data_IF_375455416265
#
_entry.id   IF_375455416265
#
_cell.length_a   1.000
_cell.length_b   1.000
_cell.length_c   1.000
_cell.angle_alpha   90.00
_cell.angle_beta   90.00
_cell.angle_gamma   90.00
#
_symmetry.space_group_name_H-M   'P 1'
#
loop_
_entity.id
_entity.type
_entity.pdbx_description
1 polymer ?
#
# COMPACT_ATOMS: atom_id res chain seq x y z
N UNK A 1 -15.11 -4.55 37.31
CA UNK A 1 -14.33 -4.79 38.45
C UNK A 1 -15.97 -4.00 39.72
N UNK A 2 -16.50 -2.69 38.76
CA UNK A 2 -17.31 -1.82 39.08
C UNK A 2 -18.65 -2.76 40.39
N UNK A 3 -18.76 -4.02 40.08
CA UNK A 3 -20.27 -4.43 41.10
C UNK A 3 -19.85 -5.65 42.03
N UNK A 4 -18.32 -5.70 41.83
CA UNK A 4 -17.34 -6.79 42.92
C UNK A 4 -18.15 -6.22 44.75
N UNK A 5 -17.82 -4.80 45.03
CA UNK A 5 -18.08 -4.06 46.07
C UNK A 5 -19.68 -4.65 46.30
N UNK A 6 -20.36 -4.49 45.87
CA UNK A 6 -21.66 -4.68 45.95
C UNK A 6 -22.08 -5.92 46.20
N UNK A 7 -21.58 -6.88 44.82
CA UNK A 7 -21.59 -8.42 45.49
C UNK A 7 -20.87 -9.01 46.53
N UNK A 8 -19.69 -8.23 47.28
CA UNK A 8 -18.80 -8.91 48.10
C UNK A 8 -19.78 -8.80 49.74
N UNK A 9 -20.46 -7.55 49.23
CA UNK A 9 -21.61 -7.40 50.65
C UNK A 9 -22.41 -8.41 50.68
N UNK A 10 -23.12 -8.67 49.66
CA UNK A 10 -24.56 -9.79 49.64
C UNK A 10 -23.79 -11.71 49.72
N UNK A 11 -22.93 -11.42 49.61
CA UNK A 11 -22.52 -12.93 48.98
C UNK A 11 -21.24 -13.31 49.27
N UNK A 12 -20.42 -14.59 49.80
CA UNK A 12 -19.28 -15.02 50.13
C UNK A 12 -18.91 -15.56 48.85
N UNK A 13 -17.96 -14.80 47.86
CA UNK A 13 -17.72 -15.23 46.73
C UNK A 13 -16.45 -16.64 47.08
N UNK A 14 -16.78 -17.30 46.78
CA UNK A 14 -15.70 -18.97 46.85
C UNK A 14 -15.18 -18.96 45.34
N UNK A 15 -13.89 -18.62 44.89
CA UNK A 15 -13.60 -19.28 43.60
C UNK A 15 -13.07 -20.77 43.76
N UNK A 16 -14.11 -21.46 42.96
CA UNK A 16 -13.84 -22.76 42.84
C UNK A 16 -13.27 -23.54 41.73
N UNK A 17 -12.10 -22.62 40.89
CA UNK A 17 -10.97 -23.24 39.97
C UNK A 17 -9.92 -22.66 40.66
N UNK A 18 -9.40 -24.00 40.91
CA UNK A 18 -8.01 -24.14 41.55
C UNK A 18 -7.10 -23.59 42.19
N UNK A 19 -6.44 -23.78 43.07
CA UNK A 19 -5.52 -22.97 44.21
C UNK A 19 -5.17 -21.52 43.68
N UNK A 20 -5.27 -20.98 42.45
CA UNK A 20 -4.20 -19.60 41.78
C UNK A 20 -5.25 -18.70 41.93
N UNK A 21 -4.54 -17.52 42.65
CA UNK A 21 -5.47 -16.50 43.60
C UNK A 21 -5.61 -15.46 41.57
N UNK A 22 -6.17 -15.01 41.74
CA UNK A 22 -6.32 -13.75 40.32
C UNK A 22 -6.22 -12.23 40.70
N UNK A 23 -5.33 -12.24 39.90
CA UNK A 23 -5.02 -10.53 39.77
C UNK A 23 -5.66 -9.66 39.73
N UNK A 24 -6.34 -8.30 40.60
CA UNK A 24 -7.01 -7.81 40.73
C UNK A 24 -6.75 -5.99 40.24
N UNK A 25 -5.03 -6.16 40.17
CA UNK A 25 -4.56 -4.59 39.86
C UNK A 25 -4.63 -4.10 38.81
N UNK A 26 -4.99 -3.22 38.54
CA UNK A 26 -5.10 -2.10 37.77
C UNK A 26 -4.13 -2.38 36.39
N UNK A 27 -4.45 -2.97 35.36
CA UNK A 27 -3.58 -3.11 34.25
C UNK A 27 -3.12 -1.55 33.37
N UNK A 28 -1.90 -1.16 33.52
CA UNK A 28 -1.76 -0.19 32.51
C UNK A 28 -0.31 -0.26 31.39
N UNK A 29 -0.83 0.48 30.32
CA UNK A 29 0.19 -0.10 29.53
C UNK A 29 0.99 1.43 29.17
N UNK A 30 2.46 1.48 29.16
CA UNK A 30 3.45 1.95 29.00
C UNK A 30 3.83 1.46 27.26
N UNK A 31 4.40 2.65 26.83
CA UNK A 31 4.54 2.52 25.54
C UNK A 31 5.30 4.07 24.76
N UNK A 32 6.58 3.12 24.31
CA UNK A 32 7.70 3.78 23.71
C UNK A 32 7.84 3.37 22.20
N UNK A 33 8.14 4.79 21.30
CA UNK A 33 8.71 4.37 20.09
C UNK A 33 10.51 4.69 19.49
N UNK A 34 11.39 3.28 19.24
CA UNK A 34 12.70 3.87 18.40
C UNK A 34 12.79 4.05 17.09
N UNK A 35 13.51 5.69 16.47
CA UNK A 35 12.75 5.17 14.88
C UNK A 35 14.12 4.99 14.80
N UNK A 36 14.13 3.95 13.31
CA UNK A 36 15.56 3.62 12.76
C UNK A 36 15.26 3.98 11.24
N UNK A 37 16.49 4.09 10.09
CA UNK A 37 15.61 4.29 8.61
C UNK A 37 15.35 3.58 8.17
N UNK A 38 14.98 1.89 8.63
CA UNK A 38 13.98 1.18 7.56
C UNK A 38 12.96 0.48 8.31
N UNK A 39 12.96 0.62 10.03
CA UNK A 39 12.31 0.00 11.08
C UNK A 39 12.05 0.95 11.51
N UNK A 40 11.01 0.96 13.08
CA UNK A 40 10.55 1.48 14.34
C UNK A 40 10.64 0.28 15.41
N UNK A 41 10.74 0.29 16.06
CA UNK A 41 10.79 -0.37 17.19
C UNK A 41 9.88 -0.24 18.63
N UNK A 42 8.75 -1.01 18.20
CA UNK A 42 7.17 -0.51 19.63
C UNK A 42 7.80 -1.08 20.96
N UNK A 43 8.16 -0.34 21.88
CA UNK A 43 8.19 -0.69 23.17
C UNK A 43 6.99 -0.78 24.08
N UNK A 44 6.59 -1.85 23.94
CA UNK A 44 5.07 -1.93 24.99
C UNK A 44 5.46 -2.49 26.44
N UNK A 45 4.48 -1.88 27.20
CA UNK A 45 5.45 -2.50 28.46
C UNK A 45 3.84 -2.36 29.50
N UNK A 46 3.01 -3.48 29.82
CA UNK A 46 2.57 -4.04 30.60
C UNK A 46 3.11 -3.48 32.05
N UNK A 47 1.82 -3.36 32.82
CA UNK A 47 2.31 -2.27 34.19
C UNK A 47 1.12 -2.99 35.20
N UNK A 48 1.46 -4.28 36.02
CA UNK A 48 0.32 -4.72 36.98
C UNK A 48 1.01 -4.84 38.35
N UNK A 49 0.08 -3.85 39.09
CA UNK A 49 0.51 -3.82 40.03
C UNK A 49 2.32 -2.87 40.15
N UNK A 50 2.84 -4.06 41.03
CA UNK A 50 4.66 -3.75 40.97
C UNK A 50 5.44 -4.58 39.52
N UNK A 51 4.51 -5.32 38.97
CA UNK A 51 5.37 -5.93 37.77
C UNK A 51 4.97 -5.45 36.68
N UNK A 52 6.21 -5.54 35.99
CA UNK A 52 6.68 -4.99 34.59
C UNK A 52 6.82 -5.65 33.58
N UNK A 53 6.05 -6.38 32.66
CA UNK A 53 5.94 -7.40 31.64
C UNK A 53 6.20 -6.73 30.33
N UNK A 54 7.08 -7.37 29.49
CA UNK A 54 7.25 -6.56 28.04
C UNK A 54 5.88 -7.11 27.20
N UNK A 55 5.06 -6.25 26.57
CA UNK A 55 3.69 -6.68 25.28
C UNK A 55 4.20 -8.18 25.13
N UNK A 56 5.10 -8.41 24.17
CA UNK A 56 5.79 -9.27 23.56
C UNK A 56 5.86 -10.62 24.44
N UNK A 57 5.52 -10.96 25.67
CA UNK A 57 5.23 -11.67 26.41
C UNK A 57 3.91 -12.17 26.01
N UNK A 58 2.91 -11.82 26.06
CA UNK A 58 1.42 -12.10 25.97
C UNK A 58 1.39 -12.41 24.12
N UNK A 59 1.73 -12.35 23.18
CA UNK A 59 1.94 -12.56 21.91
C UNK A 59 1.15 -14.06 21.62
N UNK A 60 1.87 -14.78 22.40
CA UNK A 60 1.31 -16.35 22.17
C UNK A 60 -0.38 -16.14 22.22
N UNK A 61 -0.73 -16.02 23.71
CA UNK A 61 -2.28 -15.75 24.26
C UNK A 61 -3.00 -14.84 23.53
N UNK A 62 -2.61 -13.61 23.12
CA UNK A 62 -3.01 -13.04 21.92
C UNK A 62 -3.61 -13.79 20.71
N UNK A 63 -2.53 -14.32 20.08
CA UNK A 63 -3.16 -14.52 18.84
C UNK A 63 -3.55 -16.43 18.87
N UNK A 64 -3.53 -16.88 20.01
CA UNK A 64 -4.59 -18.09 19.98
C UNK A 64 -5.55 -17.75 21.13
N UNK A 65 -5.87 -16.66 21.08
CA UNK A 65 -7.36 -16.11 22.05
C UNK A 65 -7.52 -16.69 23.09
N UNK A 66 -6.74 -17.04 23.71
CA UNK A 66 -6.54 -17.06 25.34
C UNK A 66 -6.47 -15.96 26.20
N UNK A 67 -7.47 -15.73 27.09
CA UNK A 67 -7.63 -14.30 28.16
C UNK A 67 -6.69 -14.91 29.58
N UNK A 68 -6.65 -15.91 29.56
CA UNK A 68 -6.00 -16.41 31.01
C UNK A 68 -4.47 -16.69 30.68
N UNK A 69 -3.71 -15.94 31.51
CA UNK A 69 -2.04 -15.69 31.46
C UNK A 69 -1.79 -15.83 32.98
N UNK A 70 -0.72 -17.02 33.36
CA UNK A 70 -0.39 -16.39 34.43
C UNK A 70 1.04 -15.93 34.44
N UNK A 71 0.92 -15.39 35.65
CA UNK A 71 1.86 -13.94 35.90
C UNK A 71 3.05 -14.93 36.45
N UNK A 72 4.36 -14.19 36.85
CA UNK A 72 5.15 -14.72 37.02
C UNK A 72 5.67 -14.89 38.54
N UNK A 73 4.55 -14.08 39.44
CA UNK A 73 4.67 -14.43 40.20
C UNK A 73 3.32 -15.26 41.11
N UNK A 74 2.90 -16.35 40.22
CA UNK A 74 1.75 -17.12 40.56
C UNK A 74 0.41 -17.09 40.43
N UNK A 75 0.17 -15.34 39.97
CA UNK A 75 -1.53 -15.26 39.81
C UNK A 75 -1.71 -15.52 38.67
N UNK A 76 -2.92 -15.89 38.15
CA UNK A 76 -3.97 -15.42 37.33
C UNK A 76 -4.18 -13.85 36.36
N UNK A 77 -4.73 -13.90 35.78
CA UNK A 77 -4.83 -12.34 34.89
C UNK A 77 -5.74 -12.67 33.89
N UNK A 78 -6.77 -12.33 33.67
CA UNK A 78 -7.47 -11.98 32.49
C UNK A 78 -7.21 -11.09 31.56
N UNK A 79 -6.85 -11.07 30.35
CA UNK A 79 -6.20 -10.34 29.34
C UNK A 79 -7.23 -9.43 28.99
N UNK A 80 -7.44 -7.82 28.97
CA UNK A 80 -7.81 -7.39 28.35
C UNK A 80 -8.89 -7.62 26.68
N UNK A 81 -10.32 -7.75 26.66
CA UNK A 81 -10.62 -8.32 25.33
C UNK A 81 -10.23 -7.49 24.33
N UNK A 82 -10.34 -6.01 24.44
CA UNK A 82 -9.53 -4.90 23.36
C UNK A 82 -8.67 -5.26 22.33
N UNK A 83 -7.28 -6.09 23.26
CA UNK A 83 -6.26 -6.54 23.16
C UNK A 83 -6.39 -7.22 21.96
N UNK A 84 -7.30 -8.43 22.23
CA UNK A 84 -7.47 -9.22 20.91
C UNK A 84 -7.46 -8.31 19.72
N UNK A 85 -8.28 -7.48 19.83
CA UNK A 85 -8.89 -7.09 18.23
C UNK A 85 -7.60 -5.78 17.88
N UNK A 86 -7.07 -5.16 19.22
CA UNK A 86 -6.08 -3.96 18.85
C UNK A 86 -4.35 -4.19 18.48
N UNK A 87 -4.17 -4.99 19.16
CA UNK A 87 -2.70 -5.62 19.02
C UNK A 87 -2.35 -6.77 18.20
N UNK A 88 -3.30 -7.64 17.98
CA UNK A 88 -2.96 -8.48 17.31
C UNK A 88 -2.35 -9.02 16.22
N UNK A 89 -2.69 -7.80 15.13
CA UNK A 89 -2.42 -7.71 14.41
C UNK A 89 -1.11 -6.81 14.58
N UNK A 90 -0.44 -6.01 15.08
CA UNK A 90 1.09 -5.87 15.11
C UNK A 90 1.94 -6.59 15.83
N UNK A 91 1.75 -8.01 16.63
CA UNK A 91 2.11 -8.79 17.03
C UNK A 91 1.88 -9.95 15.93
N UNK A 92 1.68 -9.91 14.83
CA UNK A 92 1.44 -11.04 13.73
C UNK A 92 2.49 -10.57 12.69
N UNK A 93 2.64 -9.25 12.23
CA UNK A 93 3.39 -8.49 11.70
C UNK A 93 4.68 -8.05 11.89
N UNK A 94 4.96 -8.06 13.58
CA UNK A 94 6.32 -7.42 14.13
C UNK A 94 7.31 -9.00 14.26
N UNK A 95 8.31 -8.85 14.37
CA UNK A 95 9.91 -9.47 14.44
C UNK A 95 9.46 -9.13 15.94
N UNK A 96 9.53 -9.97 16.77
CA UNK A 96 9.93 -10.19 18.22
C UNK A 96 11.24 -9.60 18.41
N UNK A 97 11.39 -8.83 19.50
CA UNK A 97 12.73 -8.39 19.59
C UNK A 97 12.73 -8.83 21.49
N UNK A 98 13.80 -8.82 22.36
CA UNK A 98 13.97 -8.89 23.83
C UNK A 98 13.09 -7.64 24.31
N UNK A 99 12.71 -6.24 23.65
CA UNK A 99 12.24 -5.16 24.47
C UNK A 99 10.96 -5.02 23.74
N UNK A 100 10.42 -5.50 22.79
CA UNK A 100 9.46 -4.99 21.90
C UNK A 100 8.76 -5.55 20.57
N UNK A 101 8.24 -4.80 19.92
CA UNK A 101 8.21 -5.41 18.10
C UNK A 101 8.88 -4.15 17.08
N UNK A 102 9.40 -4.99 16.56
CA UNK A 102 10.63 -3.95 15.57
C UNK A 102 9.33 -4.59 14.16
N UNK A 103 8.82 -3.39 13.46
CA UNK A 103 8.16 -3.14 12.36
C UNK A 103 8.99 -2.59 11.45
N UNK A 104 8.58 -3.06 10.22
CA UNK A 104 8.60 -1.83 9.07
C UNK A 104 8.41 -0.75 8.81
N UNK A 105 8.81 0.28 8.09
CA UNK A 105 8.06 1.44 8.19
C UNK A 105 7.05 1.24 7.40
N UNK A 106 6.69 0.35 6.34
CA UNK A 106 5.71 0.15 5.75
C UNK A 106 4.24 -0.54 6.60
N UNK A 107 4.45 -0.50 8.09
CA UNK A 107 3.13 -1.15 8.74
C UNK A 107 3.25 0.28 9.75
N UNK A 108 3.51 1.55 9.20
CA UNK A 108 3.24 2.20 10.58
C UNK A 108 1.53 2.63 10.31
N UNK A 109 0.85 2.34 9.21
CA UNK A 109 -0.38 2.44 9.19
C UNK A 109 -1.31 1.68 10.22
N UNK A 110 -0.71 0.49 10.24
CA UNK A 110 -1.43 -0.97 11.08
C UNK A 110 -0.74 -0.38 12.12
N UNK A 111 -0.08 0.57 12.85
CA UNK A 111 0.75 0.55 14.07
C UNK A 111 -0.10 1.63 14.53
N UNK A 112 -0.87 2.89 13.80
CA UNK A 112 -1.83 3.87 13.86
C UNK A 112 -3.16 3.18 14.27
N UNK A 113 -3.34 2.66 13.46
CA UNK A 113 -5.01 1.70 14.05
C UNK A 113 -4.51 1.18 15.23
N UNK A 114 -3.62 0.30 15.73
CA UNK A 114 -3.65 -0.01 17.11
C UNK A 114 -3.24 0.63 18.01
N UNK A 115 -2.77 1.89 18.10
CA UNK A 115 -2.16 2.65 19.24
C UNK A 115 -2.76 3.92 19.09
N UNK A 116 -3.87 4.48 18.44
CA UNK A 116 -4.45 5.18 18.28
C UNK A 116 -4.13 6.88 17.87
N UNK A 117 -4.51 7.71 17.08
CA UNK A 117 -3.75 9.04 16.45
C UNK A 117 -3.63 10.21 17.46
N UNK A 118 -3.70 9.77 18.85
CA UNK A 118 -3.01 10.64 20.01
C UNK A 118 -1.77 10.04 20.62
N UNK A 119 -1.74 8.58 20.80
CA UNK A 119 -0.72 7.78 21.51
C UNK A 119 0.70 8.02 20.03
N UNK A 120 0.26 8.49 18.94
CA UNK A 120 1.41 8.34 17.69
C UNK A 120 1.84 9.49 17.03
N UNK A 121 0.99 10.59 18.04
CA UNK A 121 1.31 12.13 17.78
C UNK A 121 2.69 11.94 19.39
N UNK A 122 2.58 11.23 19.97
CA UNK A 122 4.07 11.21 20.51
C UNK A 122 4.93 10.71 20.08
N UNK A 123 5.27 9.74 18.87
CA UNK A 123 6.44 8.82 18.53
C UNK A 123 6.54 9.83 17.31
N UNK A 124 7.54 9.88 17.08
CA UNK A 124 8.33 10.70 15.61
C UNK A 124 8.11 10.21 14.40
N UNK A 125 7.35 9.36 14.40
CA UNK A 125 6.27 8.75 12.79
C UNK A 125 5.67 9.58 12.32
N UNK A 126 5.76 10.80 12.31
CA UNK A 126 4.77 11.67 12.21
C UNK A 126 4.74 11.93 10.46
N UNK A 127 3.70 10.98 10.26
CA UNK A 127 2.94 11.33 8.57
C UNK A 127 1.66 11.98 8.12
N UNK A 128 1.81 13.72 8.75
CA UNK A 128 0.54 14.28 8.27
C UNK A 128 1.44 14.48 6.83
N UNK A 129 0.41 13.96 5.62
CA UNK A 129 1.04 14.81 4.58
C UNK A 129 0.91 16.13 4.13
N UNK A 130 2.46 16.77 4.40
CA UNK A 130 2.58 18.05 3.57
C UNK A 130 1.95 18.49 2.40
N UNK A 131 1.17 19.70 2.14
CA UNK A 131 0.91 20.32 1.61
C UNK A 131 2.55 21.04 0.50
N UNK A 132 2.88 19.88 -0.64
CA UNK A 132 3.65 20.18 -1.61
C UNK A 132 3.73 21.64 -2.10
N UNK A 133 4.26 22.18 -2.69
CA UNK A 133 4.66 23.38 -3.59
C UNK A 133 4.22 22.90 -5.12
N UNK A 134 3.89 22.75 -6.19
CA UNK A 134 3.62 22.62 -7.33
C UNK A 134 5.02 23.50 -7.97
N UNK A 135 5.79 22.39 -8.93
CA UNK A 135 7.04 23.16 -9.43
C UNK A 135 6.49 24.14 -10.13
N UNK A 136 7.70 25.13 -10.28
CA UNK A 136 7.06 26.65 -11.09
C UNK A 136 7.26 26.39 -12.52
N UNK A 137 7.59 25.31 -12.88
CA UNK A 137 8.06 25.02 -14.61
C UNK A 137 7.28 23.58 -14.80
N UNK A 138 5.97 23.43 -14.16
CA UNK A 138 4.99 22.86 -14.43
C UNK A 138 4.50 23.94 -15.51
N UNK A 139 3.47 23.68 -16.71
CA UNK A 139 3.10 23.98 -17.25
C UNK A 139 1.53 23.79 -17.64
N UNK A 140 0.69 23.59 -15.95
CA UNK A 140 -0.64 22.95 -16.39
C UNK A 140 -0.63 23.77 -14.80
N UNK A 141 -2.11 23.91 -14.42
CA UNK A 141 -2.74 24.36 -13.48
C UNK A 141 -3.27 22.92 -12.92
N UNK A 142 -2.75 22.47 -10.98
CA UNK A 142 -3.65 21.70 -10.84
C UNK A 142 -5.22 21.73 -10.21
N UNK A 143 -5.70 20.70 -10.77
CA UNK A 143 -6.92 20.87 -9.50
C UNK A 143 -6.94 20.46 -8.00
N UNK A 144 -7.71 21.25 -6.95
CA UNK A 144 -7.44 21.15 -5.47
C UNK A 144 -7.08 19.43 -5.40
N UNK A 145 -7.66 18.45 -5.62
CA UNK A 145 -7.80 16.56 -5.69
C UNK A 145 -6.01 16.91 -6.10
N UNK A 146 -6.05 17.01 -7.27
CA UNK A 146 -4.97 16.87 -7.83
C UNK A 146 -3.83 17.03 -7.23
N UNK A 147 -3.74 18.46 -6.69
CA UNK A 147 -2.68 18.46 -5.82
C UNK A 147 -2.41 18.22 -4.64
N UNK A 148 -3.52 17.31 -3.82
CA UNK A 148 -3.78 16.24 -2.75
C UNK A 148 -2.76 14.98 -2.92
N UNK A 149 -2.79 14.65 -4.42
CA UNK A 149 -2.57 13.75 -4.64
C UNK A 149 -1.01 13.43 -5.48
N UNK A 150 -0.54 14.40 -5.65
CA UNK A 150 1.04 14.87 -6.05
C UNK A 150 1.26 15.14 -4.67
N UNK A 151 0.73 16.14 -3.17
CA UNK A 151 1.53 15.84 -2.12
C UNK A 151 1.27 14.57 -1.20
N UNK A 152 0.87 13.53 -1.63
CA UNK A 152 1.06 12.33 -1.62
C UNK A 152 1.44 11.33 -2.19
N UNK A 153 1.98 11.75 -3.34
CA UNK A 153 3.08 10.96 -4.14
C UNK A 153 4.37 11.23 -3.83
N UNK A 154 4.79 12.80 -3.40
CA UNK A 154 5.90 13.46 -3.11
C UNK A 154 5.86 12.12 -1.28
N UNK A 155 5.16 12.65 -0.47
CA UNK A 155 5.28 11.60 0.40
C UNK A 155 5.74 10.59 0.48
N UNK A 156 5.16 9.87 -0.21
CA UNK A 156 5.68 7.86 -0.43
C UNK A 156 7.18 8.27 -0.88
N UNK A 157 7.58 8.91 -1.85
CA UNK A 157 8.56 9.22 -2.67
C UNK A 157 10.06 9.65 -1.55
N UNK A 158 9.40 10.32 -0.62
CA UNK A 158 10.19 10.93 0.58
C UNK A 158 10.50 9.85 1.41
N UNK A 159 9.68 8.83 1.45
CA UNK A 159 9.77 7.64 2.67
C UNK A 159 10.09 6.91 1.77
N UNK A 160 10.76 6.70 0.62
CA UNK A 160 11.66 5.38 -0.19
C UNK A 160 10.20 4.50 -0.53
N UNK A 161 8.75 4.80 -1.02
CA UNK A 161 7.75 3.90 -1.14
C UNK A 161 7.28 3.73 -2.58
N UNK A 162 6.52 2.76 -2.66
CA UNK A 162 5.82 3.06 -3.97
C UNK A 162 4.51 3.10 -3.64
N UNK A 163 3.17 3.37 -4.46
CA UNK A 163 2.12 3.82 -4.43
C UNK A 163 1.11 3.52 -5.77
N UNK A 164 0.17 3.23 -5.46
CA UNK A 164 -1.15 3.24 -6.55
C UNK A 164 -1.72 4.45 -6.41
N UNK A 165 -2.17 4.95 -7.94
CA UNK A 165 -2.97 6.04 -8.27
C UNK A 165 -3.76 5.56 -8.63
N UNK A 166 -5.19 5.19 -8.18
CA UNK A 166 -6.28 4.65 -8.39
C UNK A 166 -7.59 5.60 -8.58
N UNK A 167 -7.75 6.94 -9.10
CA UNK A 167 -8.45 7.43 -9.91
C UNK A 167 -8.97 6.95 -10.74
N UNK A 168 -10.38 7.40 -10.75
CA UNK A 168 -11.49 6.81 -11.68
C UNK A 168 -10.90 8.14 -13.13
N UNK A 169 -11.27 7.56 -14.00
CA UNK A 169 -10.89 7.62 -15.57
C UNK A 169 -11.09 8.87 -15.85
N UNK A 170 -10.19 9.72 -15.91
CA UNK A 170 -10.54 11.45 -16.44
C UNK A 170 -10.09 12.02 -15.27
N UNK A 171 -9.86 11.96 -14.19
CA UNK A 171 -9.41 12.89 -13.27
C UNK A 171 -7.56 13.13 -13.14
N UNK A 172 -6.98 12.88 -14.58
CA UNK A 172 -5.55 13.10 -14.58
C UNK A 172 -4.81 12.43 -13.59
N UNK A 173 -4.64 11.31 -13.64
CA UNK A 173 -3.74 10.32 -13.15
C UNK A 173 -1.89 11.11 -13.77
N UNK A 174 -2.33 11.10 -15.22
CA UNK A 174 -0.75 11.41 -16.09
C UNK A 174 -0.45 12.93 -15.59
N UNK A 175 -1.35 13.86 -15.45
CA UNK A 175 -0.50 15.06 -15.03
C UNK A 175 -0.59 15.15 -13.49
N UNK A 176 -0.96 14.26 -12.55
CA UNK A 176 -0.67 13.87 -11.58
C UNK A 176 0.88 13.23 -11.55
N UNK A 177 1.30 12.31 -11.90
CA UNK A 177 2.25 11.94 -12.58
C UNK A 177 3.58 12.32 -12.99
N UNK A 178 3.12 13.57 -14.04
CA UNK A 178 4.17 13.93 -14.50
C UNK A 178 4.51 15.55 -13.68
N UNK A 179 3.65 15.87 -12.69
CA UNK A 179 3.76 16.84 -11.60
C UNK A 179 4.59 16.18 -10.45
N UNK A 180 4.85 14.90 -10.31
CA UNK A 180 5.67 14.29 -9.33
C UNK A 180 6.89 14.08 -10.49
N UNK A 181 6.95 14.07 -11.42
CA UNK A 181 8.54 13.62 -11.87
C UNK A 181 9.00 15.23 -12.19
N UNK A 182 8.46 16.09 -12.73
CA UNK A 182 8.71 17.51 -12.54
C UNK A 182 9.37 17.85 -11.21
N UNK A 183 8.81 17.61 -10.60
CA UNK A 183 9.32 17.72 -9.01
C UNK A 183 10.68 17.50 -8.65
N UNK A 184 10.81 15.57 -9.23
CA UNK A 184 12.02 14.98 -8.64
C UNK A 184 13.19 15.57 -9.75
N UNK A 185 12.78 16.10 -11.15
CA UNK A 185 13.87 16.40 -12.15
C UNK A 185 13.89 17.96 -12.03
N UNK A 186 13.88 18.35 -11.03
CA UNK A 186 13.84 19.76 -10.49
C UNK A 186 15.45 20.29 -10.77
N UNK A 187 16.08 21.64 -11.61
CA UNK A 187 17.32 22.20 -12.02
C UNK A 187 18.33 21.77 -10.70
N UNK A 188 17.73 21.78 -9.91
CA UNK A 188 18.48 22.26 -8.39
C UNK A 188 18.98 20.91 -7.96
N UNK A 189 18.11 19.95 -8.29
CA UNK A 189 18.32 18.18 -7.89
C UNK A 189 19.66 18.08 -8.57
N UNK A 190 20.28 16.86 -7.51
CA UNK A 190 21.44 15.92 -7.99
C UNK A 190 21.07 15.28 -9.21
N UNK A 191 21.62 14.98 -10.32
CA UNK A 191 21.38 14.08 -11.39
C UNK A 191 20.84 12.91 -11.44
N UNK A 192 19.24 12.50 -11.40
CA UNK A 192 18.86 11.46 -11.29
C UNK A 192 18.67 10.36 -12.50
N UNK A 193 18.85 8.73 -12.08
CA UNK A 193 18.07 7.93 -12.77
C UNK A 193 17.05 8.50 -14.13
N UNK A 194 17.28 8.50 -15.33
CA UNK A 194 15.99 8.07 -15.88
C UNK A 194 14.78 7.43 -15.58
N UNK A 195 13.18 7.95 -15.53
CA UNK A 195 12.10 6.97 -15.30
C UNK A 195 11.55 6.58 -15.97
N UNK A 196 11.27 5.18 -16.60
CA UNK A 196 10.33 4.03 -17.38
C UNK A 196 9.24 4.36 -17.20
N UNK A 197 8.44 4.64 -18.04
CA UNK A 197 6.83 4.43 -18.41
C UNK A 197 6.68 3.66 -18.76
N UNK A 198 5.91 2.51 -18.75
CA UNK A 198 4.82 1.66 -19.76
C UNK A 198 3.87 1.61 -19.59
N UNK A 199 3.21 1.87 -20.55
CA UNK A 199 2.00 1.92 -20.69
C UNK A 199 0.76 1.32 -22.11
N UNK A 200 0.23 1.06 -22.54
CA UNK A 200 -0.51 0.78 -23.44
C UNK A 200 -0.67 1.10 -24.65
N UNK A 201 -0.11 0.57 -25.57
CA UNK A 201 0.01 0.99 -27.32
C UNK A 201 -1.13 2.26 -27.48
N UNK A 202 -2.11 1.95 -26.92
CA UNK A 202 -3.20 3.05 -27.66
C UNK A 202 -2.88 4.12 -26.54
N UNK A 203 -1.80 4.47 -25.30
CA UNK A 203 -1.81 5.76 -24.68
C UNK A 203 -0.47 6.22 -24.71
N UNK A 204 0.45 5.31 -25.77
CA UNK A 204 1.64 6.31 -25.78
C UNK A 204 1.73 7.79 -26.39
N UNK A 205 1.41 7.82 -27.72
CA UNK A 205 0.86 8.78 -28.25
C UNK A 205 0.52 10.04 -27.31
N UNK A 206 -0.37 9.68 -26.65
CA UNK A 206 -1.62 10.98 -25.73
C UNK A 206 -0.25 11.08 -24.33
N UNK A 207 0.43 10.02 -23.74
CA UNK A 207 1.57 10.54 -22.88
C UNK A 207 2.49 11.68 -23.11
N UNK A 208 3.02 10.65 -24.08
CA UNK A 208 4.30 11.77 -25.43
C UNK A 208 3.38 12.98 -25.38
N UNK A 209 2.61 13.34 -25.81
CA UNK A 209 1.91 14.72 -25.91
C UNK A 209 1.60 15.33 -24.60
N UNK A 210 0.72 14.68 -23.61
CA UNK A 210 1.25 15.55 -21.92
C UNK A 210 1.94 15.79 -21.52
N UNK A 211 3.37 14.88 -21.83
CA UNK A 211 4.67 14.99 -20.72
C UNK A 211 5.15 16.60 -21.58
N UNK A 212 4.90 16.28 -23.15
CA UNK A 212 5.93 17.53 -23.85
C UNK A 212 4.74 19.16 -23.63
N UNK A 213 3.80 18.86 -23.54
CA UNK A 213 3.13 19.81 -23.29
C UNK A 213 2.92 20.66 -21.95
N UNK A 214 3.10 19.93 -20.54
CA UNK A 214 2.85 19.75 -19.43
C UNK A 214 4.54 20.35 -18.47
N UNK A 215 5.72 19.68 -19.24
CA UNK A 215 7.08 19.44 -18.71
C UNK A 215 7.94 20.18 -19.49
N UNK A 216 9.06 20.64 -19.29
CA UNK A 216 10.24 20.34 -19.77
C UNK A 216 11.53 19.64 -19.91
N UNK A 217 10.56 18.14 -19.47
CA UNK A 217 11.63 16.89 -19.26
C UNK A 217 11.92 16.48 -20.62
N UNK A 218 13.20 16.12 -20.98
CA UNK A 218 13.64 15.58 -22.07
C UNK A 218 13.79 14.05 -21.83
N UNK A 219 13.12 13.33 -23.25
CA UNK A 219 11.93 12.53 -22.97
C UNK A 219 12.42 11.96 -24.36
N UNK A 220 12.01 10.41 -24.24
CA UNK A 220 12.57 9.09 -25.60
C UNK A 220 11.40 8.44 -25.46
N UNK A 221 10.83 7.60 -26.66
CA UNK A 221 10.60 6.28 -26.96
C UNK A 221 11.44 5.32 -27.02
N UNK A 222 11.35 4.03 -26.47
CA UNK A 222 12.02 3.15 -26.57
C UNK A 222 11.15 1.83 -27.13
N UNK A 223 11.87 2.04 -28.21
CA UNK A 223 11.75 0.56 -29.39
C UNK A 223 12.91 -0.11 -29.86
N UNK A 224 12.20 -1.07 -30.95
CA UNK A 224 13.35 -2.03 -31.23
C UNK A 224 14.27 -1.41 -31.78
N UNK A 225 14.40 0.08 -32.68
CA UNK A 225 15.19 0.02 -33.86
C UNK A 225 16.64 0.73 -33.26
N UNK A 226 16.36 0.88 -31.78
CA UNK A 226 17.68 1.46 -31.05
C UNK A 226 18.55 0.07 -30.39
N UNK A 227 19.64 0.28 -30.74
CA UNK A 227 20.76 -0.75 -30.14
C UNK A 227 21.15 0.07 -28.71
N UNK A 228 21.54 -0.37 -27.87
CA UNK A 228 21.87 -0.31 -26.36
C UNK A 228 22.85 -1.22 -26.05
N UNK A 229 24.10 -0.80 -25.69
CA UNK A 229 25.04 -1.76 -25.05
C UNK A 229 24.71 -2.03 -23.70
N UNK A 230 24.15 -3.35 -23.55
CA UNK A 230 23.80 -3.82 -22.15
C UNK A 230 24.88 -3.71 -20.97
N UNK A 231 26.03 -3.68 -21.23
CA UNK A 231 27.47 -3.81 -20.77
C UNK A 231 27.28 -2.10 -20.04
N UNK A 232 26.91 -1.36 -20.60
CA UNK A 232 26.80 0.53 -20.22
C UNK A 232 25.63 0.92 -20.79
N UNK A 233 24.09 0.61 -20.09
CA UNK A 233 22.91 0.80 -20.38
C UNK A 233 22.44 2.72 -19.81
N UNK A 234 23.66 3.22 -18.79
CA UNK A 234 23.62 4.17 -18.41
C UNK A 234 24.08 5.54 -19.30
N UNK A 235 25.06 4.88 -20.63
CA UNK A 235 25.22 6.05 -21.69
C UNK A 235 24.19 6.03 -22.44
N UNK A 236 23.68 5.45 -22.59
CA UNK A 236 21.99 5.69 -23.64
C UNK A 236 20.85 6.27 -22.30
N UNK A 237 20.36 5.37 -21.17
CA UNK A 237 18.93 6.04 -20.60
C UNK A 237 19.66 7.29 -19.87
N UNK A 238 20.81 7.53 -19.42
CA UNK A 238 21.06 8.36 -18.38
C UNK A 238 21.14 9.71 -19.22
N UNK A 239 20.71 10.11 -20.34
CA UNK A 239 20.47 11.45 -21.17
C UNK A 239 19.03 11.76 -21.29
N UNK A 240 18.31 10.71 -20.72
CA UNK A 240 16.99 11.25 -20.67
C UNK A 240 16.06 10.97 -19.85
N UNK A 241 15.09 11.70 -19.21
CA UNK A 241 14.53 12.10 -17.81
C UNK A 241 13.39 11.03 -18.27
N UNK A 242 12.77 11.16 -19.02
CA UNK A 242 11.56 10.11 -19.39
C UNK A 242 11.90 9.09 -20.14
N UNK A 243 11.36 7.95 -20.48
CA UNK A 243 11.73 6.78 -21.23
C UNK A 243 10.16 6.01 -21.47
N UNK A 244 9.70 6.29 -22.13
CA UNK A 244 8.40 6.11 -22.80
C UNK A 244 8.68 4.18 -23.57
N UNK A 245 7.71 3.35 -23.22
CA UNK A 245 7.84 1.86 -23.74
C UNK A 245 6.32 1.34 -23.65
N UNK A 246 6.10 0.66 -24.22
CA UNK A 246 4.74 -0.22 -23.97
C UNK A 246 4.77 -1.70 -22.81
N UNK A 247 3.76 -2.56 -23.06
CA UNK A 247 3.91 -3.47 -21.97
C UNK A 247 4.55 -4.86 -22.84
N UNK A 248 3.72 -4.67 -24.59
CA UNK A 248 4.52 -5.72 -25.23
C UNK A 248 6.38 -5.82 -25.32
N UNK A 249 6.85 -4.25 -25.84
CA UNK A 249 7.97 -4.11 -25.72
C UNK A 249 8.74 -4.16 -24.06
N UNK A 250 8.49 -3.88 -23.04
CA UNK A 250 8.92 -4.18 -21.97
C UNK A 250 9.59 -5.68 -22.05
N UNK A 251 8.54 -6.81 -22.13
CA UNK A 251 8.36 -8.49 -22.27
C UNK A 251 9.53 -8.32 -23.25
N UNK A 252 9.40 -7.99 -24.55
CA UNK A 252 10.54 -8.52 -25.63
C UNK A 252 12.34 -7.76 -25.35
N UNK A 253 12.33 -7.20 -24.54
CA UNK A 253 13.75 -6.32 -24.38
C UNK A 253 13.58 -6.19 -22.85
N UNK A 254 13.66 -7.20 -21.83
CA UNK A 254 13.45 -7.31 -20.37
C UNK A 254 14.77 -7.43 -20.04
N UNK A 255 15.63 -8.14 -20.88
CA UNK A 255 17.36 -8.33 -20.29
C UNK A 255 18.18 -6.96 -20.49
N UNK A 256 17.40 -5.77 -21.32
CA UNK A 256 18.41 -4.60 -21.47
C UNK A 256 17.28 -3.58 -20.82
N UNK A 257 16.12 -3.36 -19.80
CA UNK A 257 15.44 -2.77 -19.37
C UNK A 257 15.96 -2.69 -17.64
N UNK A 258 16.02 -4.00 -17.66
CA UNK A 258 16.66 -4.99 -16.17
C UNK A 258 18.11 -4.86 -15.86
N UNK A 259 19.04 -4.18 -16.89
CA UNK A 259 20.21 -4.05 -16.75
C UNK A 259 20.37 -2.28 -16.17
N UNK A 260 19.47 -1.66 -16.16
CA UNK A 260 19.66 -0.01 -16.03
C UNK A 260 18.60 0.11 -14.53
N UNK A 261 18.99 0.67 -13.79
CA UNK A 261 18.16 1.15 -12.07
C UNK A 261 17.47 2.11 -12.69
N UNK A 262 16.22 2.34 -12.63
CA UNK A 262 15.53 3.77 -12.83
C UNK A 262 15.21 4.52 -11.62
N UNK A 263 14.98 5.59 -11.46
CA UNK A 263 14.84 6.67 -10.36
C UNK A 263 13.15 5.71 -10.35
N UNK A 264 12.03 5.78 -11.19
CA UNK A 264 10.97 5.42 -11.00
C UNK A 264 10.71 4.31 -12.39
N UNK A 265 9.66 3.08 -12.06
CA UNK A 265 9.12 2.55 -12.86
C UNK A 265 7.49 3.21 -13.16
N UNK A 266 7.01 3.51 -13.92
CA UNK A 266 5.62 4.18 -13.71
C UNK A 266 4.86 2.78 -14.78
N UNK A 267 3.75 2.18 -14.06
CA UNK A 267 2.59 1.02 -14.96
C UNK A 267 1.57 1.94 -14.94
N UNK A 268 1.20 2.47 -16.16
CA UNK A 268 -0.39 3.08 -16.20
C UNK A 268 -1.11 1.64 -17.01
N UNK A 269 -2.14 1.85 -16.62
CA UNK A 269 -3.28 0.37 -16.65
C UNK A 269 -3.33 -0.65 -15.80
N UNK A 270 -2.10 -0.66 -14.97
CA UNK A 270 -1.51 -1.61 -14.37
C UNK A 270 -2.13 -2.70 -13.82
N UNK A 271 -3.24 -2.80 -14.38
CA UNK A 271 -4.02 -4.10 -14.78
C UNK A 271 -3.20 -5.02 -15.50
N UNK A 272 -2.57 -4.78 -16.54
CA UNK A 272 -1.78 -5.39 -17.41
C UNK A 272 -0.87 -6.57 -16.41
N UNK A 273 -0.85 -6.17 -15.39
CA UNK A 273 0.27 -7.42 -14.75
C UNK A 273 -0.64 -7.91 -13.11
N UNK A 274 -2.32 -7.99 -13.40
CA UNK A 274 -3.23 -8.42 -12.69
C UNK A 274 -2.78 -10.04 -12.12
N UNK A 275 -2.47 -10.60 -12.72
CA UNK A 275 -2.29 -12.19 -13.47
C UNK A 275 -0.72 -12.08 -13.32
N UNK A 276 -0.24 -13.07 -11.80
CA UNK A 276 0.97 -13.30 -11.23
C UNK A 276 1.96 -14.43 -12.28
N UNK A 277 0.68 -15.24 -13.36
CA UNK A 277 1.87 -16.31 -13.92
C UNK A 277 2.07 -15.70 -14.92
N UNK A 278 1.54 -14.53 -15.60
CA UNK A 278 1.88 -13.88 -16.65
C UNK A 278 3.14 -13.52 -16.91
N UNK A 279 3.41 -13.80 -18.16
CA UNK A 279 4.92 -13.36 -18.41
C UNK A 279 4.57 -11.64 -18.56
N UNK A 280 3.52 -10.47 -18.63
CA UNK A 280 3.99 -9.31 -18.57
C UNK A 280 4.33 -9.47 -16.83
N UNK A 281 3.73 -9.67 -16.04
CA UNK A 281 4.46 -9.35 -14.45
C UNK A 281 5.16 -10.00 -13.93
N UNK A 282 5.74 -11.04 -14.66
CA UNK A 282 6.72 -11.91 -14.44
C UNK A 282 8.29 -10.39 -14.87
N UNK A 283 7.96 -10.13 -15.98
CA UNK A 283 8.83 -8.96 -16.79
C UNK A 283 8.53 -7.43 -15.75
N UNK A 284 7.89 -7.35 -15.60
CA UNK A 284 7.61 -5.94 -14.41
C UNK A 284 8.41 -6.33 -13.10
N UNK A 285 8.10 -7.58 -12.78
CA UNK A 285 8.87 -8.01 -11.29
C UNK A 285 10.37 -7.51 -11.61
N UNK A 286 10.92 -7.83 -12.81
CA UNK A 286 12.38 -8.04 -13.06
C UNK A 286 13.05 -6.17 -13.23
N UNK A 287 12.62 -5.63 -13.44
CA UNK A 287 12.70 -4.74 -13.57
C UNK A 287 13.58 -3.51 -12.45
N UNK A 288 14.29 -2.92 -12.31
CA UNK A 288 15.15 -2.43 -11.48
C UNK A 288 14.57 -1.03 -11.11
N UNK A 289 13.97 -0.31 -9.63
CA UNK A 289 14.13 0.96 -9.56
C UNK A 289 14.03 1.26 -8.20
N UNK A 290 14.71 2.66 -8.21
CA UNK A 290 14.43 3.52 -6.46
C UNK A 290 13.14 3.21 -6.06
N UNK A 291 12.04 3.63 -6.83
CA UNK A 291 9.90 4.03 -6.35
C UNK A 291 9.26 3.23 -7.55
N UNK A 292 8.67 2.65 -7.65
CA UNK A 292 7.26 2.11 -8.50
C UNK A 292 6.10 2.78 -8.08
N UNK A 293 5.23 3.14 -9.34
CA UNK A 293 4.00 3.54 -9.08
C UNK A 293 3.28 3.14 -10.45
N UNK A 294 2.21 2.21 -9.45
CA UNK A 294 0.80 1.79 -10.53
C UNK A 294 -0.27 2.93 -10.47
N UNK A 295 -0.63 2.98 -11.85
CA UNK A 295 -1.81 3.88 -12.34
C UNK A 295 -3.08 3.13 -12.88
N UNK A 296 -4.16 3.42 -12.56
CA UNK A 296 -5.10 1.91 -12.82
C UNK A 296 -6.41 2.75 -12.15
N UNK A 297 -7.47 2.77 -12.97
CA UNK A 297 -9.32 3.07 -12.81
C UNK A 297 -9.47 2.19 -12.06
N UNK A 298 -9.17 1.14 -11.72
CA UNK A 298 -9.67 0.02 -11.31
C UNK A 298 -8.83 -0.99 -10.27
N UNK A 299 -8.51 -0.67 -9.38
CA UNK A 299 -7.71 -1.35 -8.51
C UNK A 299 -7.66 -2.62 -8.35
N UNK A 300 -8.96 -3.03 -8.17
CA UNK A 300 -9.29 -4.72 -7.80
C UNK A 300 -10.80 -4.74 -8.74
N UNK A 301 -10.64 -5.79 -9.62
CA UNK A 301 -11.81 -5.93 -10.94
C UNK A 301 -12.06 -7.02 -10.43
N UNK A 302 -11.50 -8.33 -10.03
CA UNK A 302 -12.17 -9.85 -9.86
C UNK A 302 -11.76 -10.50 -9.02
N UNK A 303 -10.42 -9.92 -7.70
CA UNK A 303 -9.96 -11.27 -7.43
C UNK A 303 -8.80 -10.52 -6.22
N UNK A 304 -8.54 -10.94 -4.96
CA UNK A 304 -7.36 -10.52 -4.12
C UNK A 304 -5.98 -10.86 -4.55
N UNK A 305 -6.52 -11.91 -5.33
CA UNK A 305 -4.97 -12.23 -6.20
C UNK A 305 -4.59 -10.71 -7.18
N UNK A 306 -4.98 -10.22 -7.77
CA UNK A 306 -5.35 -9.22 -8.64
C UNK A 306 -4.52 -8.62 -8.16
N UNK A 307 -4.72 -7.87 -6.30
CA UNK A 307 -4.62 -6.86 -5.44
C UNK A 307 -2.99 -7.75 -5.12
N UNK A 308 -2.95 -8.44 -4.73
CA UNK A 308 -1.34 -8.96 -4.44
C UNK A 308 -0.35 -8.89 -5.50
N UNK A 309 -0.61 -9.06 -6.68
CA UNK A 309 0.08 -9.11 -7.58
C UNK A 309 0.70 -7.17 -8.34
N UNK A 310 -0.51 -7.00 -8.03
CA UNK A 310 0.01 -5.32 -8.10
C UNK A 310 0.40 -5.04 -6.85
N UNK A 311 0.09 -4.61 -5.74
CA UNK A 311 1.01 -4.74 -4.25
C UNK A 311 2.21 -5.44 -4.39
N UNK A 312 2.50 -6.41 -4.84
CA UNK A 312 4.02 -7.38 -4.95
C UNK A 312 4.34 -6.65 -6.11
N UNK A 313 4.37 -5.74 -7.15
CA UNK A 313 5.07 -4.73 -8.10
C UNK A 313 5.17 -3.18 -6.99
N UNK A 314 4.44 -2.79 -6.65
CA UNK A 314 4.40 -1.46 -5.67
C UNK A 314 5.78 -1.54 -4.41
N UNK A 315 4.96 -2.61 -3.93
CA UNK A 315 5.78 -2.71 -2.64
C UNK A 315 5.97 -3.84 -1.90
N UNK A 316 7.21 -5.12 -2.48
CA UNK A 316 7.15 -6.19 -2.80
C UNK A 316 7.04 -7.38 -1.16
N UNK A 317 7.71 -6.44 -0.33
CA UNK A 317 7.82 -7.10 0.84
C UNK A 317 6.35 -6.74 1.86
N UNK A 318 5.41 -6.02 1.51
CA UNK A 318 3.96 -5.66 2.21
C UNK A 318 3.22 -6.85 2.30
N UNK A 319 3.21 -7.54 1.17
CA UNK A 319 1.80 -8.86 1.43
C UNK A 319 2.37 -9.81 1.13
N UNK A 320 3.64 -9.89 1.34
CA UNK A 320 4.52 -11.39 1.29
C UNK A 320 4.75 -12.43 0.22
N UNK A 321 4.69 -13.51 0.68
CA UNK A 321 4.67 -14.44 -0.64
C UNK A 321 3.38 -14.59 -0.96
N UNK A 322 2.90 -15.08 -2.36
CA UNK A 322 1.74 -15.01 -2.87
C UNK A 322 0.90 -16.28 -2.10
N UNK A 323 1.88 -17.49 -1.81
CA UNK A 323 1.48 -18.14 -0.70
C UNK A 323 1.15 -17.80 0.80
N UNK A 324 1.81 -17.10 1.18
CA UNK A 324 1.47 -16.47 2.59
C UNK A 324 -0.08 -15.86 2.39
N UNK A 325 0.12 -14.86 1.61
CA UNK A 325 -0.68 -14.08 1.35
C UNK A 325 -2.25 -14.76 1.15
N UNK A 326 -2.62 -15.80 -0.16
CA UNK A 326 -3.42 -16.92 0.44
C UNK A 326 -3.41 -17.50 1.30
N UNK A 327 -2.90 -17.96 2.37
CA UNK A 327 -3.36 -18.37 3.59
C UNK A 327 -3.81 -17.18 4.41
N UNK A 328 -3.13 -16.58 4.60
CA UNK A 328 -3.63 -15.18 5.60
C UNK A 328 -4.58 -14.27 5.23
N UNK A 329 -5.23 -13.89 4.49
CA UNK A 329 -5.73 -13.13 3.45
C UNK A 329 -7.26 -13.58 2.55
N UNK A 330 -7.10 -14.30 1.50
CA UNK A 330 -7.52 -14.72 0.68
C UNK A 330 -8.64 -16.01 1.12
N UNK A 331 -7.96 -17.25 1.79
CA UNK A 331 -8.65 -17.88 2.65
C UNK A 331 -9.63 -17.41 3.54
N UNK A 332 -9.28 -16.80 4.95
CA UNK A 332 -9.96 -16.43 5.63
C UNK A 332 -10.88 -15.37 5.33
N UNK A 333 -11.22 -14.37 4.56
CA UNK A 333 -11.77 -13.65 4.04
C UNK A 333 -12.71 -13.67 3.08
N UNK A 334 -12.31 -15.34 2.31
CA UNK A 334 -13.76 -15.50 1.63
C UNK A 334 -14.45 -16.78 2.98
N UNK A 335 -14.00 -16.80 4.04
CA UNK A 335 -14.63 -17.54 4.79
C UNK A 335 -15.39 -16.71 5.84
N UNK A 336 -15.56 -15.52 5.35
CA UNK A 336 -16.11 -14.58 6.35
C UNK A 336 -15.32 -13.51 7.17
N UNK A 337 -13.93 -13.61 7.64
CA UNK A 337 -13.45 -13.55 8.17
C UNK A 337 -13.32 -12.10 8.11
N UNK A 338 -13.96 -11.09 9.32
CA UNK A 338 -14.09 -9.74 8.84
C UNK A 338 -12.84 -9.10 9.19
N UNK A 339 -11.47 -9.99 10.32
CA UNK A 339 -10.77 -9.42 10.83
C UNK A 339 -9.82 -9.41 9.52
N UNK A 340 -9.41 -10.27 9.43
CA UNK A 340 -8.75 -10.63 7.99
C UNK A 340 -8.60 -9.05 7.14
N UNK A 341 -10.16 -9.13 6.75
CA UNK A 341 -10.19 -8.35 5.50
C UNK A 341 -9.67 -6.40 6.06
N UNK A 342 -10.50 -6.04 7.46
CA UNK A 342 -10.25 -5.03 8.03
C UNK A 342 -8.44 -4.46 7.78
N UNK A 343 -7.55 -5.84 8.58
CA UNK A 343 -6.28 -5.87 8.32
C UNK A 343 -5.91 -5.70 7.07
N UNK A 344 -5.88 -6.05 6.01
CA UNK A 344 -5.67 -6.03 5.00
C UNK A 344 -5.80 -4.46 4.27
N UNK A 345 -7.13 -3.77 4.03
CA UNK A 345 -7.29 -2.83 4.52
C UNK A 345 -6.45 -1.31 4.71
N UNK A 346 -6.15 -1.77 6.10
CA UNK A 346 -5.26 -1.03 6.82
C UNK A 346 -3.64 -1.36 6.34
N UNK A 347 -3.32 -2.17 6.00
CA UNK A 347 -2.16 -2.58 5.18
C UNK A 347 -1.82 -1.51 3.78
N UNK A 348 -2.87 -1.68 2.87
CA UNK A 348 -3.01 -1.12 1.52
C UNK A 348 -2.97 0.26 1.88
N UNK A 349 -3.91 0.84 2.74
CA UNK A 349 -4.41 2.27 3.02
C UNK A 349 -3.15 3.31 2.55
N UNK A 350 -2.36 3.46 2.98
CA UNK A 350 -0.79 4.53 3.35
C UNK A 350 -0.07 4.40 1.56
N UNK A 351 -0.88 3.28 1.03
CA UNK A 351 -0.11 3.21 -0.42
C UNK A 351 -0.66 3.55 -1.83
N UNK A 352 -2.31 3.42 -1.42
CA UNK A 352 -3.23 3.66 -2.69
C UNK A 352 -4.25 4.69 -2.58
N UNK A 353 -3.75 5.52 -3.47
CA UNK A 353 -5.37 6.91 -3.57
C UNK A 353 -6.29 6.65 -4.94
N UNK A 354 -7.24 6.43 -4.04
CA UNK A 354 -8.38 6.29 -4.90
C UNK A 354 -9.88 7.21 -4.32
N UNK A 355 -10.08 7.73 -5.71
CA UNK A 355 -11.11 9.15 -5.69
C UNK A 355 -12.15 8.61 -6.56
N UNK A 356 -13.14 9.03 -6.86
CA UNK A 356 -14.46 8.74 -7.68
C UNK A 356 -14.58 10.20 -8.29
N UNK A 357 -15.42 10.33 -9.39
CA UNK A 357 -15.69 11.46 -10.01
C UNK A 357 -16.58 12.61 -9.20
N UNK A 358 -17.75 11.19 -8.60
CA UNK A 358 -18.69 11.94 -7.67
C UNK A 358 -18.15 12.82 -6.24
N UNK A 359 -16.75 12.26 -5.75
CA UNK A 359 -16.13 12.72 -4.46
C UNK A 359 -15.73 14.13 -5.00
N UNK A 360 -14.69 14.42 -6.13
CA UNK A 360 -13.44 15.07 -6.53
C UNK A 360 -14.63 16.03 -7.43
N UNK A 361 -15.43 16.18 -8.50
CA UNK A 361 -16.06 17.32 -9.65
C UNK A 361 -17.51 17.44 -9.36
N UNK A 362 -17.77 17.79 -8.49
CA UNK A 362 -19.12 17.60 -7.98
C UNK A 362 -19.85 18.06 -9.19
N UNK A 363 -19.04 19.20 -9.73
CA UNK A 363 -19.79 20.08 -11.11
C UNK A 363 -20.10 19.28 -12.20
N UNK A 364 -19.70 18.36 -12.34
CA UNK A 364 -19.79 17.36 -13.69
C UNK A 364 -21.53 17.04 -13.49
N UNK A 365 -22.48 16.92 -15.06
CA UNK A 365 -23.60 16.75 -14.80
C UNK A 365 -23.46 15.23 -14.28
N UNK A 366 -25.04 14.81 -14.18
CA UNK A 366 -25.17 13.19 -13.97
C UNK A 366 -24.77 12.39 -15.10
N UNK A 367 -24.28 11.25 -14.99
CA UNK A 367 -23.95 10.08 -16.34
C UNK A 367 -25.83 10.25 -16.78
N UNK A 368 -25.64 10.61 -17.76
CA UNK A 368 -26.92 9.78 -18.84
C UNK A 368 -26.24 8.47 -19.56
N UNK A 369 -27.15 7.48 -19.11
CA UNK A 369 -27.16 6.54 -20.29
C UNK A 369 -28.28 5.79 -21.37
N UNK A 370 -27.85 6.08 -22.36
CA UNK A 370 -29.23 5.91 -23.01
C UNK A 370 -28.54 4.58 -24.18
N UNK A 371 -29.78 3.61 -24.22
CA UNK A 371 -29.45 1.83 -24.63
C UNK A 371 -30.30 2.98 -26.09
N UNK A 372 -29.26 2.13 -27.07
CA UNK A 372 -30.07 2.42 -28.18
C UNK A 372 -29.69 1.10 -28.97
N UNK A 373 -30.95 0.67 -29.09
CA UNK A 373 -30.82 -1.30 -29.71
C UNK A 373 -30.99 -0.83 -31.07
N UNK A 374 -29.76 -1.32 -32.01
CA UNK A 374 -29.64 -1.70 -33.32
C UNK A 374 -30.21 -3.05 -33.86
N UNK A 375 -31.13 -3.38 -35.15
CA UNK A 375 -31.53 -4.89 -35.84
C UNK A 375 -30.53 -5.23 -36.73
N UNK A 376 -30.12 -6.32 -36.15
CA UNK A 376 -29.43 -7.25 -37.02
C UNK A 376 -29.65 -7.12 -38.45
N UNK A 377 -28.88 -6.99 -39.60
CA UNK A 377 -29.28 -7.43 -41.17
C UNK A 377 -29.23 -8.81 -40.91
N UNK A 378 -30.19 -9.11 -41.87
CA UNK A 378 -30.26 -10.40 -41.90
C UNK A 378 -28.63 -11.48 -42.81
N UNK A 379 -27.87 -11.00 -43.11
CA UNK A 379 -26.57 -11.25 -43.47
C UNK A 379 -25.52 -11.46 -42.11
N UNK A 380 -26.29 -10.81 -41.16
CA UNK A 380 -25.20 -10.30 -39.55
C UNK A 380 -26.52 -11.60 -39.04
N UNK A 381 -27.55 -11.48 -38.94
CA UNK A 381 -28.34 -12.57 -38.11
C UNK A 381 -28.17 -14.28 -38.65
N UNK A 382 -27.83 -14.23 -39.97
CA UNK A 382 -27.42 -15.70 -40.33
C UNK A 382 -26.12 -15.94 -39.84
N UNK A 383 -25.31 -15.12 -39.86
CA UNK A 383 -23.89 -15.32 -39.25
C UNK A 383 -24.08 -15.98 -37.78
N UNK A 384 -24.67 -15.00 -37.15
CA UNK A 384 -24.90 -15.20 -35.66
C UNK A 384 -25.65 -16.77 -35.31
N UNK A 385 -26.85 -16.86 -36.09
CA UNK A 385 -27.37 -18.08 -35.89
C UNK A 385 -26.51 -19.46 -36.15
N UNK A 386 -25.39 -19.22 -37.17
CA UNK A 386 -24.25 -20.65 -37.24
C UNK A 386 -23.34 -20.31 -36.51
N UNK A 387 -22.86 -19.60 -35.89
CA UNK A 387 -22.29 -19.82 -34.99
C UNK A 387 -22.52 -19.81 -33.33
N UNK A 388 -24.15 -20.16 -33.47
CA UNK A 388 -24.54 -20.62 -31.93
C UNK A 388 -24.73 -21.76 -31.56
#
# INVERSE_FOLDING_TARGET
>A
NSHREMLQQSFHLTSNMGNTPYCLDEIRIEQSCDDEVDWFELHITVVIGNLRIPFSRFRKHILEEKREYLLPDGRMILLPEEWFSKYANLLEMGIQTEKGIRLKHTFVGAAQTALGEEELKKFPVKQQIQNVAVPKNLKATLRPYQQKGFSWMVHLHKQGFGGCLADDMGLGKTLQTLTLLQYIYKPSAPKQPATLIVVPTSLLHNWRREAKRFTGLSMMEYNNTVAIDKKRPEKFFGHFHLIFTTYGMMRNNIDILCSYRFEYIVLDESQNIKNSESLTFRSAIQLQSKHRLALTGTPIENSLKDLWAQFHFIQPDLLGTENAFQKQFIMPIRQGNARAKVLLQQLIAPFILRRSKKEVAPELPALTEETIYCDMTEEQNTCYEQEK
#
